data_IF_731123509859
#
_entry.id   IF_731123509859
#
_cell.length_a   1.000
_cell.length_b   1.000
_cell.length_c   1.000
_cell.angle_alpha   90.00
_cell.angle_beta   90.00
_cell.angle_gamma   90.00
#
_symmetry.space_group_name_H-M   'P 1'
#
loop_
_entity.id
_entity.type
_entity.pdbx_description
1 polymer ?
#
# COMPACT_ATOMS: atom_id res chain seq x y z
N UNK A 1 12.47 6.84 2.33
CA UNK A 1 13.18 6.15 4.02
C UNK A 1 14.31 5.09 3.54
N UNK A 2 15.22 5.71 3.30
CA UNK A 2 16.23 4.58 3.13
C UNK A 2 17.10 4.34 4.44
N UNK A 3 16.72 3.44 5.15
CA UNK A 3 18.04 3.07 6.53
C UNK A 3 17.30 2.20 7.56
N UNK A 4 15.71 2.17 7.06
CA UNK A 4 15.26 1.31 8.11
C UNK A 4 15.19 -0.59 7.27
N UNK A 5 14.75 -1.17 8.29
CA UNK A 5 14.74 -2.51 7.93
C UNK A 5 13.24 -2.59 7.05
N UNK A 6 12.33 -1.90 7.67
CA UNK A 6 10.94 -1.43 7.15
C UNK A 6 11.12 -1.33 5.41
N UNK A 7 11.73 -0.28 5.48
CA UNK A 7 12.57 0.93 4.22
C UNK A 7 12.39 -0.28 2.96
N UNK A 8 13.65 -0.77 3.72
CA UNK A 8 14.26 -1.78 2.80
C UNK A 8 12.85 -3.10 1.88
N UNK A 9 12.13 -3.57 3.24
CA UNK A 9 11.11 -4.90 2.86
C UNK A 9 10.16 -3.74 2.24
N UNK A 10 9.86 -2.92 2.16
CA UNK A 10 8.88 -2.11 1.37
C UNK A 10 9.08 -1.87 -0.13
N UNK A 11 9.97 -1.92 -0.75
CA UNK A 11 10.75 -2.14 -1.85
C UNK A 11 10.36 -3.59 -2.81
N UNK A 12 10.35 -4.42 -1.94
CA UNK A 12 9.67 -5.92 -2.57
C UNK A 12 8.54 -6.27 -2.67
N UNK A 13 7.53 -5.51 -2.01
CA UNK A 13 5.65 -5.38 -1.84
C UNK A 13 5.32 -5.31 -3.76
N UNK A 14 6.13 -4.57 -4.44
CA UNK A 14 5.47 -4.38 -5.62
C UNK A 14 5.75 -5.62 -6.23
N UNK A 15 6.93 -6.08 -6.04
CA UNK A 15 7.67 -6.85 -6.77
C UNK A 15 6.81 -8.59 -6.31
N UNK A 16 6.23 -8.80 -5.39
CA UNK A 16 5.72 -9.55 -4.52
C UNK A 16 6.24 -10.61 -4.21
N UNK A 17 7.44 -10.21 -3.96
CA UNK A 17 9.29 -11.20 -2.86
C UNK A 17 8.53 -10.80 -1.48
N UNK A 18 7.68 -10.14 -1.40
CA UNK A 18 7.35 -9.90 0.23
C UNK A 18 5.83 -9.55 0.39
N UNK A 19 5.47 -10.59 0.88
CA UNK A 19 3.88 -10.27 1.27
C UNK A 19 3.58 -9.43 1.87
N UNK A 20 2.50 -8.39 1.21
CA UNK A 20 1.35 -7.39 2.28
C UNK A 20 1.31 -7.59 3.70
N UNK A 21 1.03 -9.01 3.57
CA UNK A 21 0.62 -8.93 4.89
C UNK A 21 1.58 -9.16 6.44
N UNK A 22 3.40 -8.77 6.02
CA UNK A 22 4.24 -8.59 6.77
C UNK A 22 3.70 -6.90 7.55
N UNK A 23 3.52 -6.13 6.90
CA UNK A 23 2.74 -4.89 7.28
C UNK A 23 1.61 -4.37 7.72
N UNK A 24 0.87 -5.10 7.18
CA UNK A 24 -0.82 -4.69 7.65
C UNK A 24 -1.57 -6.29 7.52
N UNK A 25 -2.73 -6.59 7.97
CA UNK A 25 -3.64 -7.72 8.34
C UNK A 25 -4.73 -6.95 7.38
N UNK A 26 -5.23 -8.39 6.83
CA UNK A 26 -5.99 -8.96 5.89
C UNK A 26 -6.98 -7.63 6.28
N UNK A 27 -8.14 -7.53 7.37
CA UNK A 27 -8.89 -6.33 7.59
C UNK A 27 -8.37 -5.03 7.55
N UNK A 28 -7.65 -5.07 7.57
CA UNK A 28 -6.25 -3.43 7.55
C UNK A 28 -6.37 -3.61 5.98
N UNK A 29 -6.01 -4.23 5.48
CA UNK A 29 -5.36 -4.29 3.78
C UNK A 29 -6.32 -3.99 3.39
N UNK A 30 -8.09 -4.03 3.46
CA UNK A 30 -9.33 -4.31 2.68
C UNK A 30 -9.60 -2.62 3.45
N UNK A 31 -9.63 -2.37 4.46
CA UNK A 31 -9.97 -0.82 4.71
C UNK A 31 -9.30 0.09 3.94
N UNK A 32 -8.06 -0.38 4.14
CA UNK A 32 -7.17 1.15 3.23
C UNK A 32 -7.03 1.29 2.08
N UNK A 33 -7.36 -0.16 1.49
CA UNK A 33 -7.93 -0.41 -0.03
C UNK A 33 -9.16 0.66 -0.17
N UNK A 34 -10.16 0.33 0.63
CA UNK A 34 -11.33 0.66 -0.02
C UNK A 34 -11.19 2.41 0.49
N UNK A 35 -10.95 2.95 1.03
CA UNK A 35 -10.70 3.81 1.50
C UNK A 35 -9.66 4.41 0.25
N UNK A 36 -8.48 4.06 -0.04
CA UNK A 36 -7.67 4.66 -1.17
C UNK A 36 -7.93 4.67 -2.61
N UNK A 37 -8.31 3.33 -3.01
CA UNK A 37 -9.91 3.44 -4.12
C UNK A 37 -10.88 4.50 -4.20
N UNK A 38 -11.54 4.70 -3.25
CA UNK A 38 -12.63 5.86 -3.22
C UNK A 38 -12.01 7.22 -3.43
N UNK A 39 -10.79 7.35 -2.55
CA UNK A 39 -10.19 9.04 -2.80
C UNK A 39 -8.72 8.70 -3.55
N UNK A 40 -8.71 8.56 -4.31
CA UNK A 40 -6.91 8.11 -5.30
C UNK A 40 -6.57 9.11 -4.98
N UNK A 41 -6.65 10.20 -4.99
CA UNK A 41 -6.18 11.89 -4.89
C UNK A 41 -5.19 11.90 -3.67
N UNK A 42 -5.60 11.25 -2.28
CA UNK A 42 -5.39 11.66 -1.07
C UNK A 42 -3.60 11.00 -1.00
N UNK A 43 -2.82 11.96 -0.52
CA UNK A 43 -1.25 11.77 -0.34
C UNK A 43 -1.66 10.62 1.28
N UNK A 44 -0.24 9.64 0.99
CA UNK A 44 -0.58 8.97 2.16
C UNK A 44 -0.24 9.92 3.73
N UNK A 45 -0.10 10.95 3.64
CA UNK A 45 -0.06 12.26 4.78
C UNK A 45 -1.58 12.61 5.40
N UNK A 46 -2.33 12.68 4.31
CA UNK A 46 -3.81 13.00 4.36
C UNK A 46 -4.50 11.53 4.97
N UNK A 47 -4.02 10.40 3.92
CA UNK A 47 -4.76 9.44 4.78
C UNK A 47 -4.58 9.32 6.19
N UNK A 48 -3.31 9.40 6.13
CA UNK A 48 -2.75 9.14 7.83
C UNK A 48 -3.98 10.14 8.65
N UNK A 49 -4.07 11.69 8.50
CA UNK A 49 -4.46 12.33 9.02
C UNK A 49 -6.30 11.43 9.15
N UNK A 50 -6.69 11.33 7.79
CA UNK A 50 -8.17 10.69 7.84
C UNK A 50 -8.66 9.35 8.81
N UNK A 51 -7.07 8.36 9.30
CA UNK A 51 -7.45 7.14 10.16
C UNK A 51 -6.94 7.60 11.71
N UNK A 52 -7.25 9.00 11.91
CA UNK A 52 -6.82 9.43 12.93
C UNK A 52 -5.48 8.86 13.87
N UNK A 53 -4.77 8.57 13.11
CA UNK A 53 -3.23 7.53 13.47
C UNK A 53 -3.42 6.34 14.27
N UNK A 54 -4.32 5.48 13.33
CA UNK A 54 -4.93 4.36 13.42
C UNK A 54 -3.82 3.46 12.82
N UNK A 55 -2.87 3.64 11.38
CA UNK A 55 -2.07 3.15 10.96
C UNK A 55 -1.25 3.92 10.67
N UNK A 56 -0.03 3.04 10.80
CA UNK A 56 1.11 3.74 10.62
C UNK A 56 1.90 4.46 8.94
N UNK A 57 2.73 5.50 9.07
CA UNK A 57 2.56 5.92 7.41
C UNK A 57 3.82 4.61 6.61
N UNK A 58 4.24 3.59 7.24
CA UNK A 58 4.52 2.44 6.84
C UNK A 58 3.53 1.73 6.15
N UNK A 59 2.74 1.48 6.77
CA UNK A 59 1.41 0.92 6.59
C UNK A 59 0.79 1.10 5.13
N UNK A 60 0.67 2.91 5.45
CA UNK A 60 -0.18 3.47 4.52
C UNK A 60 0.73 3.25 2.81
N UNK A 61 1.74 3.19 2.97
CA UNK A 61 2.94 3.43 1.74
C UNK A 61 3.16 2.26 1.59
N UNK A 62 3.27 0.93 2.19
CA UNK A 62 3.36 -0.58 1.70
C UNK A 62 1.83 -0.93 1.15
N UNK A 63 0.87 -0.12 1.22
CA UNK A 63 -0.78 -0.71 0.88
C UNK A 63 -0.63 -0.17 -0.46
N UNK A 64 -0.47 1.31 -0.73
CA UNK A 64 -0.25 2.13 -1.74
C UNK A 64 0.94 1.43 -2.70
N UNK A 65 1.92 1.31 -2.62
CA UNK A 65 3.02 0.42 -3.34
C UNK A 65 2.03 -0.98 -4.25
N UNK A 66 1.56 -1.57 -3.56
CA UNK A 66 0.71 -2.80 -3.37
C UNK A 66 -0.08 -2.60 -4.15
N UNK A 67 -1.01 -1.31 -4.26
CA UNK A 67 -2.26 -1.01 -5.21
C UNK A 67 -1.95 -0.82 -6.20
N UNK A 68 -0.95 -0.27 -6.81
CA UNK A 68 -0.12 0.20 -7.59
C UNK A 68 0.35 -0.63 -8.83
N UNK A 69 1.20 -1.79 -8.18
CA UNK A 69 1.82 -3.11 -8.70
C UNK A 69 0.52 -3.56 -9.30
N UNK A 70 -0.68 -4.02 -8.69
CA UNK A 70 -1.63 -5.03 -8.79
C UNK A 70 -2.44 -4.13 -9.87
N UNK A 71 -2.47 -3.00 -10.31
CA UNK A 71 -3.18 -1.92 -10.97
C UNK A 71 -2.62 -2.26 -12.45
N UNK A 72 -0.78 -2.04 -12.67
CA UNK A 72 -0.28 -2.20 -13.63
C UNK A 72 0.05 -3.80 -14.37
N UNK A 73 -0.35 -4.62 -13.51
CA UNK A 73 -0.35 -6.07 -14.12
C UNK A 73 -1.89 -6.50 -14.15
N UNK A 74 -2.92 -5.28 -14.14
CA UNK A 74 -4.13 -6.04 -14.54
C UNK A 74 -4.66 -4.73 -15.50
N UNK A 75 -3.57 -3.89 -15.79
CA UNK A 75 -3.42 -2.94 -17.40
C UNK A 75 -2.43 -3.93 -18.29
N UNK A 76 -1.55 -4.64 -17.95
CA UNK A 76 -0.60 -5.93 -18.88
C UNK A 76 -1.63 -7.06 -19.25
N UNK A 77 -2.14 -7.46 -18.50
CA UNK A 77 -3.20 -8.55 -18.46
C UNK A 77 -4.49 -8.18 -19.65
N UNK A 78 -5.01 -6.69 -19.88
CA UNK A 78 -6.56 -6.43 -20.36
C UNK A 78 -5.63 -5.84 -21.82
N UNK A 79 -4.40 -6.58 -22.03
CA UNK A 79 -3.99 -5.83 -23.22
C UNK A 79 -3.14 -7.16 -24.13
N UNK A 80 -3.46 -8.37 -23.93
CA UNK A 80 -3.67 -10.34 -24.23
C UNK A 80 -4.68 -10.66 -24.88
#
# INVERSE_FOLDING_TARGET
MRGTVEGHLMEFVPTGEVDISVFVTENELKELEKFMKKKPELSSSQIFSSFNEKYSHTQIIAVRLWLQSRSEEEKIAALE
#
